data_IF_621583262090
#
_entry.id   IF_621583262090
#
_cell.length_a   1.000
_cell.length_b   1.000
_cell.length_c   1.000
_cell.angle_alpha   90.00
_cell.angle_beta   90.00
_cell.angle_gamma   90.00
#
_symmetry.space_group_name_H-M   'P 1'
#
loop_
_entity.id
_entity.type
_entity.pdbx_description
1 polymer ?
#
# COMPACT_ATOMS: atom_id res chain seq x y z
N UNK A 1 -1.66 20.34 -22.29
CA UNK A 1 -1.16 18.70 -21.83
C UNK A 1 -2.88 17.91 -21.62
N UNK A 2 -2.98 16.93 -22.36
CA UNK A 2 -4.06 15.82 -22.00
C UNK A 2 -3.61 14.75 -20.82
N UNK A 3 -4.56 14.86 -19.90
CA UNK A 3 -5.10 13.40 -18.62
C UNK A 3 -4.24 12.38 -19.00
N UNK A 4 -4.25 12.22 -20.32
CA UNK A 4 -3.84 10.07 -20.85
C UNK A 4 -1.99 10.60 -20.76
N UNK A 5 -1.75 11.72 -20.64
CA UNK A 5 0.12 12.21 -20.76
C UNK A 5 0.28 11.86 -19.44
N UNK A 6 -0.60 12.45 -18.30
CA UNK A 6 -0.32 12.79 -16.85
C UNK A 6 -0.12 11.47 -16.14
N UNK A 7 -0.67 10.13 -17.07
CA UNK A 7 -0.10 8.63 -16.60
C UNK A 7 0.53 7.56 -16.80
N UNK A 8 1.07 8.51 -17.97
CA UNK A 8 2.73 7.85 -18.54
C UNK A 8 3.73 7.97 -17.48
N UNK A 9 3.98 6.90 -17.20
CA UNK A 9 5.31 6.48 -16.38
C UNK A 9 6.59 5.81 -17.04
N UNK A 10 6.42 5.84 -18.25
CA UNK A 10 7.59 5.93 -18.86
C UNK A 10 9.01 6.45 -18.61
N UNK A 11 9.97 5.85 -18.55
CA UNK A 11 11.34 6.07 -17.87
C UNK A 11 11.13 6.36 -16.06
N UNK A 12 9.76 5.95 -15.43
CA UNK A 12 10.14 6.13 -14.42
C UNK A 12 10.64 4.51 -13.95
N UNK A 13 10.66 4.52 -12.41
CA UNK A 13 11.25 3.44 -11.72
C UNK A 13 10.37 2.91 -10.55
N UNK A 14 9.30 2.33 -10.28
CA UNK A 14 8.63 1.89 -9.27
C UNK A 14 9.12 0.68 -8.55
N UNK A 15 9.57 0.78 -6.92
CA UNK A 15 8.82 0.02 -6.40
C UNK A 15 7.78 -0.42 -5.38
N UNK A 16 6.95 -1.86 -5.67
CA UNK A 16 5.82 -2.06 -5.21
C UNK A 16 6.36 -3.44 -4.24
N UNK A 17 5.78 -2.85 -2.83
CA UNK A 17 6.25 -4.43 -1.93
C UNK A 17 5.05 -4.54 -1.89
N UNK A 18 4.52 -5.89 -1.44
CA UNK A 18 4.30 -6.97 -1.72
C UNK A 18 3.13 -7.21 -2.42
N UNK A 19 3.84 -7.62 -3.81
CA UNK A 19 3.63 -7.23 -5.15
C UNK A 19 2.97 -8.58 -5.38
N UNK A 20 2.72 -9.80 -5.01
CA UNK A 20 2.84 -11.08 -5.27
C UNK A 20 1.80 -11.37 -5.60
N UNK A 21 0.20 -10.44 -4.81
CA UNK A 21 -1.19 -10.96 -4.79
C UNK A 21 -1.86 -9.73 -4.27
N UNK A 22 -3.16 -9.75 -4.37
CA UNK A 22 -4.00 -8.31 -4.54
C UNK A 22 -4.01 -7.17 -5.44
N UNK A 23 -3.94 -6.09 -4.25
CA UNK A 23 -3.30 -4.84 -4.79
C UNK A 23 -2.12 -4.62 -5.51
N UNK A 24 -1.16 -5.01 -4.56
CA UNK A 24 0.26 -4.92 -5.40
C UNK A 24 0.37 -5.53 -6.82
N UNK A 25 0.26 -6.88 -6.77
CA UNK A 25 -0.28 -7.44 -7.96
C UNK A 25 -0.92 -6.70 -9.08
N UNK A 26 -2.55 -5.84 -8.74
CA UNK A 26 -3.06 -5.37 -9.21
C UNK A 26 -2.61 -3.79 -10.22
N UNK A 27 -1.67 -3.39 -8.93
CA UNK A 27 -1.12 -2.15 -9.84
C UNK A 27 0.05 -2.29 -10.10
N UNK A 28 0.98 -3.16 -10.06
CA UNK A 28 2.07 -3.38 -11.11
C UNK A 28 1.74 -3.87 -12.62
N UNK A 29 0.74 -4.54 -12.78
CA UNK A 29 0.10 -4.74 -14.23
C UNK A 29 -0.11 -3.65 -14.93
N UNK A 30 -1.56 -2.74 -13.99
CA UNK A 30 -1.58 -1.64 -14.28
C UNK A 30 -0.33 -0.15 -14.95
N UNK A 31 0.47 -0.42 -13.92
CA UNK A 31 1.63 0.46 -14.20
C UNK A 31 2.98 0.46 -15.11
N UNK A 32 2.87 -1.08 -15.42
CA UNK A 32 3.39 -1.83 -16.51
C UNK A 32 2.42 -1.84 -17.91
N UNK A 33 1.29 -1.40 -18.18
CA UNK A 33 0.43 -1.24 -18.97
C UNK A 33 0.99 0.35 -19.65
N UNK A 34 1.45 1.29 -18.54
CA UNK A 34 1.22 2.47 -18.71
C UNK A 34 3.25 2.75 -19.14
N UNK A 35 4.05 1.94 -18.79
CA UNK A 35 5.64 2.15 -19.39
C UNK A 35 6.32 1.99 -18.24
N UNK A 36 5.92 2.14 -16.99
CA UNK A 36 6.73 1.66 -15.59
C UNK A 36 8.09 0.42 -15.86
N UNK A 37 8.95 1.25 -15.39
CA UNK A 37 9.47 -0.24 -14.91
C UNK A 37 9.81 -0.35 -13.56
N UNK A 38 9.23 -2.03 -13.32
CA UNK A 38 9.36 -2.53 -12.03
C UNK A 38 10.34 -2.99 -11.27
N UNK A 39 10.28 -2.54 -10.30
CA UNK A 39 11.05 -3.45 -9.19
C UNK A 39 10.12 -4.16 -8.21
N UNK A 40 9.88 -5.29 -8.22
CA UNK A 40 8.84 -6.04 -6.99
C UNK A 40 9.28 -6.67 -5.79
N UNK A 41 8.70 -6.59 -4.93
CA UNK A 41 9.46 -7.15 -3.84
C UNK A 41 8.35 -7.49 -2.94
N UNK A 42 8.24 -9.14 -2.54
CA UNK A 42 7.20 -9.73 -1.84
C UNK A 42 8.18 -10.73 -0.50
N UNK A 43 7.57 -11.62 0.00
CA UNK A 43 8.10 -13.20 0.81
C UNK A 43 7.70 -14.22 0.03
N UNK A 44 6.47 -13.67 -0.54
CA UNK A 44 5.88 -14.70 -1.55
C UNK A 44 7.00 -15.36 -2.51
N UNK A 45 7.61 -16.13 -2.75
CA UNK A 45 8.85 -16.21 -3.81
C UNK A 45 8.30 -16.71 -5.22
N UNK A 46 7.49 -17.89 -5.33
CA UNK A 46 6.22 -18.14 -6.30
C UNK A 46 5.71 -17.25 -6.79
N UNK A 47 5.05 -16.77 -5.73
CA UNK A 47 4.05 -15.94 -6.81
C UNK A 47 4.62 -14.50 -7.38
N UNK A 48 5.31 -14.05 -6.78
CA UNK A 48 6.36 -13.08 -6.95
C UNK A 48 6.91 -13.25 -8.17
N UNK A 49 7.90 -14.20 -8.86
CA UNK A 49 8.77 -14.75 -10.04
C UNK A 49 7.66 -14.73 -11.11
N UNK A 50 6.12 -15.82 -10.63
CA UNK A 50 5.38 -15.53 -11.73
C UNK A 50 5.03 -14.44 -12.58
N UNK A 51 4.74 -13.41 -11.13
CA UNK A 51 4.24 -12.16 -11.85
C UNK A 51 5.45 -10.96 -12.31
N UNK A 52 6.45 -11.16 -11.77
CA UNK A 52 7.89 -10.39 -12.18
C UNK A 52 7.97 -11.21 -13.61
N UNK A 53 8.33 -12.18 -14.42
CA UNK A 53 8.16 -12.87 -15.14
C UNK A 53 6.95 -12.34 -16.17
N UNK A 54 5.69 -12.15 -16.37
CA UNK A 54 4.67 -11.65 -16.85
C UNK A 54 4.73 -10.15 -17.10
N UNK A 55 5.54 -9.48 -16.22
CA UNK A 55 5.52 -7.67 -16.43
C UNK A 55 7.36 -7.38 -16.82
N UNK A 56 8.22 -8.33 -17.14
CA UNK A 56 9.36 -8.46 -17.16
C UNK A 56 10.10 -7.20 -16.30
N UNK A 57 9.84 -7.66 -15.37
CA UNK A 57 10.04 -6.86 -13.33
C UNK A 57 11.20 -8.31 -13.15
N UNK A 58 11.91 -6.54 -12.16
CA UNK A 58 12.63 -7.31 -11.32
C UNK A 58 12.46 -7.81 -10.27
N UNK A 59 12.58 -8.85 -9.31
CA UNK A 59 11.96 -9.50 -8.64
C UNK A 59 13.17 -9.21 -6.91
N UNK A 60 12.32 -8.88 -5.96
CA UNK A 60 13.16 -9.34 -4.98
C UNK A 60 12.54 -9.78 -3.31
N UNK A 61 12.99 -11.31 -3.02
CA UNK A 61 12.21 -11.80 -1.93
C UNK A 61 12.74 -10.90 -0.62
N UNK A 62 12.08 -10.57 0.04
CA UNK A 62 12.21 -9.50 1.28
C UNK A 62 11.01 -9.96 2.43
N UNK A 63 11.62 -9.68 3.43
CA UNK A 63 10.68 -10.00 4.93
C UNK A 63 10.21 -8.32 5.58
N UNK A 64 9.59 -8.17 5.21
CA UNK A 64 9.08 -6.47 5.80
C UNK A 64 9.25 -6.66 7.46
N UNK A 65 8.90 -7.25 8.10
CA UNK A 65 9.26 -6.98 9.72
C UNK A 65 10.91 -7.43 10.03
N UNK A 66 11.48 -7.63 9.37
CA UNK A 66 12.93 -7.93 9.31
C UNK A 66 13.96 -6.46 8.77
N UNK A 67 14.31 -5.26 9.95
CA UNK A 67 14.68 -4.30 9.08
C UNK A 67 16.47 -4.60 8.54
N UNK A 68 16.52 -5.52 8.72
CA UNK A 68 17.87 -5.93 7.70
C UNK A 68 17.76 -6.23 6.38
N UNK A 69 16.09 -7.39 5.87
CA UNK A 69 15.77 -7.60 4.91
C UNK A 69 15.61 -6.31 4.11
N UNK A 70 14.64 -5.13 4.90
CA UNK A 70 14.28 -4.01 4.33
C UNK A 70 16.00 -2.86 3.85
N UNK A 71 17.19 -3.65 4.44
CA UNK A 71 18.09 -2.53 4.20
C UNK A 71 18.65 -3.11 3.00
N UNK A 72 18.88 -4.44 3.33
CA UNK A 72 19.23 -5.22 2.28
C UNK A 72 18.34 -5.13 0.59
N UNK A 73 17.20 -4.90 0.39
CA UNK A 73 16.27 -4.32 -0.31
C UNK A 73 16.71 -3.47 -0.92
N UNK A 74 16.41 -2.46 -0.31
CA UNK A 74 16.72 -0.65 -0.65
C UNK A 74 18.08 -0.90 -0.83
N UNK A 75 19.42 -1.37 -1.01
CA UNK A 75 21.06 -1.36 -1.51
C UNK A 75 20.56 -1.94 -2.45
N UNK A 76 19.69 -2.72 -2.63
CA UNK A 76 19.41 -3.78 -4.45
C UNK A 76 19.07 -3.39 -5.28
N UNK A 77 18.04 -2.04 -4.83
CA UNK A 77 17.28 -1.75 -6.06
C UNK A 77 17.63 -0.12 -6.56
N UNK A 78 18.16 0.38 -6.53
CA UNK A 78 18.78 1.54 -7.02
C UNK A 78 18.04 2.87 -6.77
N UNK A 79 18.05 3.78 -7.80
CA UNK A 79 16.98 4.69 -7.74
C UNK A 79 15.83 4.57 -7.77
N UNK A 80 15.07 4.73 -7.50
CA UNK A 80 13.48 4.52 -7.68
C UNK A 80 12.76 6.16 -7.44
N UNK A 81 12.20 5.90 -8.57
CA UNK A 81 11.05 7.36 -8.55
C UNK A 81 10.11 7.40 -7.79
N UNK A 82 9.13 6.17 -7.72
CA UNK A 82 7.91 5.92 -7.07
C UNK A 82 7.88 4.91 -6.17
N UNK A 83 7.48 5.08 -5.00
CA UNK A 83 7.61 3.64 -3.72
C UNK A 83 6.12 3.67 -3.47
N UNK A 84 5.64 2.26 -4.06
CA UNK A 84 4.48 1.92 -3.23
C UNK A 84 4.51 0.91 -2.22
N UNK A 85 4.21 1.49 -0.88
CA UNK A 85 4.67 0.55 0.42
C UNK A 85 3.24 0.22 0.99
N UNK A 86 2.98 -1.14 0.14
CA UNK A 86 1.93 -2.13 0.27
C UNK A 86 1.86 -3.34 1.29
N UNK A 87 2.82 -3.56 1.13
CA UNK A 87 3.09 -4.96 2.31
C UNK A 87 2.59 -4.92 3.34
N UNK A 88 2.01 -5.45 4.00
CA UNK A 88 1.15 -5.32 4.95
C UNK A 88 0.32 -6.96 5.26
N UNK A 89 -0.14 -6.78 6.95
CA UNK A 89 -0.60 -8.04 6.71
C UNK A 89 -2.24 -7.97 7.58
N UNK A 90 -3.10 -8.75 8.33
CA UNK A 90 -4.76 -8.99 8.94
C UNK A 90 -4.44 -9.67 10.17
N UNK A 91 -3.76 -8.90 11.14
CA UNK A 91 -4.47 -10.25 12.65
C UNK A 91 -5.76 -9.78 12.81
N UNK A 92 -7.24 -10.27 12.72
CA UNK A 92 -8.81 -10.28 13.47
C UNK A 92 -8.89 -11.13 14.11
N UNK A 93 -8.60 -10.27 15.43
CA UNK A 93 -9.11 -10.84 16.95
C UNK A 93 -9.24 -9.71 17.58
N UNK A 94 -9.79 -10.43 19.07
CA UNK A 94 -10.59 -9.43 19.74
C UNK A 94 -9.57 -8.83 20.40
N UNK A 95 -9.47 -7.73 20.64
CA UNK A 95 -7.73 -7.00 21.33
C UNK A 95 -7.67 -8.19 22.76
N UNK A 96 -8.48 -8.72 23.36
CA UNK A 96 -7.89 -9.82 24.81
C UNK A 96 -7.23 -10.96 24.50
N UNK A 97 -8.03 -11.42 23.18
CA UNK A 97 -7.17 -12.43 22.71
C UNK A 97 -6.12 -12.35 21.77
N UNK A 98 -5.92 -11.18 21.47
CA UNK A 98 -4.65 -10.64 20.47
C UNK A 98 -3.13 -11.32 21.19
N UNK A 99 -2.32 -12.00 20.93
CA UNK A 99 -1.25 -12.52 21.97
C UNK A 99 -0.54 -10.87 21.43
N UNK A 100 0.70 -10.88 22.33
CA UNK A 100 1.74 -10.08 22.29
C UNK A 100 2.41 -10.00 21.17
N UNK A 101 3.36 -11.39 20.92
CA UNK A 101 3.39 -11.83 19.35
C UNK A 101 2.51 -11.28 18.57
N UNK A 102 1.15 -11.60 18.02
CA UNK A 102 0.42 -11.03 17.40
C UNK A 102 0.55 -9.68 16.91
N UNK A 103 0.57 -8.88 18.10
CA UNK A 103 1.10 -7.58 18.26
C UNK A 103 2.06 -7.12 17.73
N UNK A 104 2.81 -7.26 17.77
CA UNK A 104 4.23 -6.79 17.61
C UNK A 104 4.57 -7.07 16.44
N UNK A 105 4.05 -8.55 15.59
CA UNK A 105 4.50 -9.06 14.26
C UNK A 105 3.50 -7.95 13.45
N UNK A 106 2.10 -7.45 13.71
CA UNK A 106 1.13 -6.54 13.13
C UNK A 106 1.86 -5.27 13.07
N UNK A 107 2.51 -5.10 14.19
CA UNK A 107 2.87 -3.35 14.28
C UNK A 107 4.48 -3.50 13.52
N UNK A 108 5.50 -4.43 13.38
CA UNK A 108 6.71 -4.78 12.74
C UNK A 108 6.08 -4.61 11.02
N UNK A 109 5.28 -5.34 11.16
CA UNK A 109 5.41 -5.28 8.99
C UNK A 109 4.06 -3.97 9.23
N UNK A 110 3.19 -3.45 9.30
CA UNK A 110 2.20 -2.64 9.11
C UNK A 110 2.29 -1.41 9.29
N UNK A 111 3.67 -0.94 10.19
CA UNK A 111 4.14 0.30 10.47
C UNK A 111 5.17 0.06 10.72
N UNK A 112 6.66 -0.25 11.11
CA UNK A 112 7.71 0.12 11.55
C UNK A 112 8.75 -0.54 9.83
N UNK A 113 8.44 -1.26 9.43
CA UNK A 113 8.86 -1.55 8.34
C UNK A 113 8.56 -0.78 7.15
N UNK A 114 7.62 -0.35 7.19
CA UNK A 114 6.75 0.36 6.24
C UNK A 114 7.52 2.00 6.53
N UNK A 115 7.72 2.12 7.75
CA UNK A 115 8.38 3.42 7.88
C UNK A 115 9.51 3.61 7.52
N UNK A 116 10.49 2.24 7.33
CA UNK A 116 11.91 1.95 7.59
C UNK A 116 12.14 2.21 6.19
N UNK A 117 11.11 1.22 5.07
CA UNK A 117 10.78 1.70 3.64
C UNK A 117 11.30 2.96 3.31
N UNK A 118 10.65 3.72 3.67
CA UNK A 118 10.06 5.11 3.51
C UNK A 118 11.19 6.07 3.64
N UNK A 119 11.95 5.47 5.24
CA UNK A 119 12.92 6.00 5.51
C UNK A 119 14.39 6.03 4.45
N UNK A 120 14.61 4.74 4.09
CA UNK A 120 15.42 3.87 3.34
C UNK A 120 15.51 4.74 1.71
N UNK A 121 14.57 4.49 1.39
CA UNK A 121 14.20 5.12 -0.18
C UNK A 121 13.70 6.75 -0.40
N UNK A 122 13.17 7.12 0.38
CA UNK A 122 12.80 8.30 0.22
C UNK A 122 13.88 9.47 0.39
N UNK A 123 15.21 8.93 1.54
CA UNK A 123 16.31 9.54 1.57
C UNK A 123 16.66 9.54 0.15
N UNK A 124 16.94 8.86 -0.75
CA UNK A 124 17.38 9.38 -2.73
C UNK A 124 16.50 10.06 -3.11
N UNK A 125 14.95 9.83 -2.81
CA UNK A 125 14.29 11.20 -3.63
C UNK A 125 14.70 12.11 -3.03
N UNK A 126 14.55 12.68 -1.74
CA UNK A 126 15.01 14.19 -0.88
C UNK A 126 16.12 14.37 -2.03
N UNK A 127 16.92 13.49 -1.95
CA UNK A 127 18.17 14.05 -2.79
C UNK A 127 18.71 14.34 -4.08
N UNK A 128 17.44 13.51 -4.84
CA UNK A 128 17.42 13.80 -6.01
C UNK A 128 16.55 15.05 -6.38
N UNK A 129 15.64 15.62 -5.08
CA UNK A 129 14.50 16.72 -5.23
C UNK A 129 13.24 16.26 -6.22
N UNK A 130 13.27 15.08 -5.82
CA UNK A 130 11.98 13.98 -6.69
C UNK A 130 11.53 13.19 -5.98
N UNK A 131 10.19 12.77 -6.26
CA UNK A 131 10.01 11.24 -6.13
C UNK A 131 8.17 11.26 -5.09
N UNK A 132 7.87 10.13 -5.25
CA UNK A 132 6.39 9.55 -4.57
C UNK A 132 6.42 8.78 -4.27
N UNK A 133 5.90 9.26 -3.07
CA UNK A 133 5.71 7.59 -1.81
C UNK A 133 4.60 7.75 -1.59
N UNK A 134 3.50 6.66 -1.96
CA UNK A 134 2.48 6.07 -1.71
C UNK A 134 2.34 4.60 -0.51
N UNK A 135 1.61 5.18 0.21
CA UNK A 135 1.19 4.05 1.08
C UNK A 135 -0.04 3.86 1.37
N UNK A 136 -0.17 2.39 1.57
CA UNK A 136 -1.95 2.09 1.69
C UNK A 136 -2.27 1.42 3.35
N UNK A 137 -3.18 2.95 3.65
CA UNK A 137 -3.81 2.63 4.66
C UNK A 137 -5.01 1.77 4.97
N UNK A 138 -5.76 2.25 5.73
CA UNK A 138 -7.27 1.31 5.73
C UNK A 138 -8.15 2.43 6.12
N UNK A 139 -9.56 1.96 5.62
CA UNK A 139 -10.57 2.71 5.98
C UNK A 139 -11.09 2.62 7.73
N UNK A 140 -10.21 1.40 8.18
CA UNK A 140 -10.19 1.18 9.52
C UNK A 140 -9.58 2.54 10.51
N UNK A 141 -8.45 2.93 9.89
CA UNK A 141 -7.78 4.22 10.58
C UNK A 141 -8.85 5.59 10.88
N UNK A 142 -10.41 5.49 10.22
CA UNK A 142 -11.18 6.30 10.14
C UNK A 142 -12.41 6.24 11.37
N UNK A 143 -12.50 5.02 11.08
CA UNK A 143 -13.68 3.67 11.84
C UNK A 143 -13.11 2.82 12.82
N UNK A 144 -14.27 3.01 13.74
CA UNK A 144 -13.69 1.45 14.75
C UNK A 144 -14.19 0.41 13.98
N UNK A 145 -13.30 -0.57 14.25
CA UNK A 145 -13.78 -1.88 13.42
C UNK A 145 -13.41 -3.08 14.26
N UNK A 146 -14.56 -4.26 14.83
CA UNK A 146 -14.60 -4.99 15.76
C UNK A 146 -13.54 -6.05 15.12
N UNK A 147 -12.73 -6.56 16.16
CA UNK A 147 -11.32 -7.76 15.72
C UNK A 147 -10.38 -7.01 15.60
N UNK A 148 -10.43 -5.74 15.04
CA UNK A 148 -8.93 -5.00 14.34
C UNK A 148 -8.81 -3.92 14.91
N UNK A 149 -8.81 -3.52 16.45
CA UNK A 149 -8.01 -2.41 17.75
C UNK A 149 -6.51 -2.02 17.03
N UNK A 150 -5.49 -3.34 16.87
CA UNK A 150 -4.38 -3.18 16.53
C UNK A 150 -4.16 -2.71 15.01
N UNK A 151 -4.77 -3.57 14.05
CA UNK A 151 -4.75 -2.83 12.80
C UNK A 151 -4.55 -1.65 12.65
N UNK A 152 -5.76 -1.35 12.86
CA UNK A 152 -6.33 0.21 12.50
C UNK A 152 -5.93 1.03 13.88
N UNK A 153 -4.96 1.02 14.78
CA UNK A 153 -4.13 1.38 14.96
C UNK A 153 -2.71 1.83 14.03
N UNK A 154 -2.04 1.05 13.83
CA UNK A 154 -0.83 0.60 12.81
C UNK A 154 -1.55 1.35 11.92
N UNK A 155 -2.52 1.45 10.77
CA UNK A 155 -2.92 1.99 9.96
C UNK A 155 -3.32 3.77 10.20
N UNK A 156 -4.04 3.62 10.84
CA UNK A 156 -4.04 5.05 11.62
C UNK A 156 -2.87 6.12 11.73
N UNK A 157 -1.52 5.65 11.81
CA UNK A 157 0.23 6.00 12.51
C UNK A 157 0.40 6.08 10.82
N UNK A 158 0.32 4.94 10.00
CA UNK A 158 1.17 5.34 8.41
C UNK A 158 -0.08 6.73 8.14
N UNK A 159 -1.11 6.86 7.99
CA UNK A 159 -2.03 7.97 8.11
C UNK A 159 -1.56 9.23 8.40
N UNK A 160 -1.09 9.35 9.56
CA UNK A 160 -0.18 10.52 10.80
C UNK A 160 1.27 10.44 10.05
N UNK A 161 1.89 9.04 9.49
CA UNK A 161 3.30 10.12 9.24
C UNK A 161 3.51 10.06 7.96
N UNK A 162 2.10 10.00 6.95
CA UNK A 162 2.23 10.59 5.57
C UNK A 162 2.13 12.23 5.52
N UNK A 163 1.38 12.41 6.59
CA UNK A 163 1.45 13.98 6.75
C UNK A 163 2.29 14.65 6.94
N UNK A 164 3.51 14.33 8.25
CA UNK A 164 4.74 14.49 8.88
C UNK A 164 5.43 14.22 7.19
N UNK A 165 6.01 13.49 6.66
CA UNK A 165 6.68 13.25 5.83
C UNK A 165 6.34 14.71 4.73
N UNK A 166 4.91 14.57 4.25
CA UNK A 166 4.93 15.74 3.14
C UNK A 166 5.18 16.58 3.52
N UNK A 167 5.02 17.35 5.18
CA UNK A 167 5.94 18.47 5.53
C UNK A 167 6.92 18.36 5.52
N UNK A 168 7.49 17.24 5.92
CA UNK A 168 9.44 17.14 5.86
C UNK A 168 10.35 17.46 4.19
N UNK A 169 9.53 16.70 3.71
CA UNK A 169 9.86 16.59 2.22
C UNK A 169 9.22 17.30 1.00
N UNK A 170 8.18 18.10 1.45
CA UNK A 170 7.44 19.03 0.05
C UNK A 170 8.55 20.12 -0.29
N UNK A 171 8.98 20.49 0.65
CA UNK A 171 10.52 21.53 0.03
C UNK A 171 11.12 21.04 -0.88
N UNK A 172 11.56 19.45 -0.92
CA UNK A 172 12.73 18.91 -1.89
C UNK A 172 11.75 18.57 -3.18
N UNK A 173 10.80 18.84 -2.86
CA UNK A 173 9.68 18.12 -4.32
C UNK A 173 9.44 16.34 -4.25
N UNK A 174 9.35 15.82 -2.92
CA UNK A 174 8.78 14.44 -3.09
C UNK A 174 7.43 14.45 -2.18
N UNK A 175 6.64 14.12 -2.85
CA UNK A 175 5.20 14.19 -2.61
C UNK A 175 4.94 12.56 -1.27
N UNK A 176 4.15 12.77 -0.68
CA UNK A 176 4.08 11.71 -0.11
C UNK A 176 2.23 11.64 0.52
N UNK A 177 1.86 10.22 -0.31
CA UNK A 177 0.20 10.27 -0.08
C UNK A 177 -0.07 8.90 0.66
N UNK A 178 -1.45 8.83 1.10
CA UNK A 178 -1.83 7.44 1.55
C UNK A 178 -3.44 7.16 0.94
N UNK A 179 -3.20 6.10 0.26
CA UNK A 179 -4.76 5.88 -0.23
C UNK A 179 -5.25 4.60 1.24
N UNK A 180 -6.26 4.64 1.63
CA UNK A 180 -7.03 3.78 2.61
C UNK A 180 -8.44 3.33 2.01
N UNK A 181 -8.16 1.65 2.06
CA UNK A 181 -9.04 1.19 0.96
C UNK A 181 -10.10 1.05 2.13
N UNK A 182 -11.39 0.37 1.23
CA UNK A 182 -12.65 -0.05 1.96
C UNK A 182 -11.90 -1.55 1.74
N UNK A 183 -13.27 -2.53 2.01
CA UNK A 183 -12.92 -4.18 1.81
C UNK A 183 -13.04 -4.23 0.21
N UNK A 184 -12.24 -4.81 -0.22
CA UNK A 184 -12.12 -5.19 -1.56
C UNK A 184 -11.75 -6.81 -1.59
N UNK A 185 -12.53 -7.74 -2.92
CA UNK A 185 -11.80 -8.74 -3.12
C UNK A 185 -10.36 -9.03 -3.19
N UNK A 186 -9.79 -9.70 -2.17
CA UNK A 186 -8.64 -10.11 -2.24
C UNK A 186 -7.99 -11.31 -1.86
N UNK A 187 -7.31 -12.16 -1.84
CA UNK A 187 -7.04 -13.79 -1.49
C UNK A 187 -6.99 -13.00 0.15
N UNK A 188 -6.58 -12.11 0.86
CA UNK A 188 -6.42 -11.59 2.40
C UNK A 188 -7.90 -11.32 2.97
N UNK A 189 -8.42 -10.84 2.04
CA UNK A 189 -9.99 -10.51 2.39
C UNK A 189 -10.79 -11.89 2.30
N UNK A 190 -10.43 -12.96 1.42
CA UNK A 190 -11.57 -13.89 1.10
C UNK A 190 -11.20 -14.98 2.66
N UNK A 191 -9.50 -15.37 2.76
CA UNK A 191 -9.48 -16.26 3.72
C UNK A 191 -10.02 -15.89 5.24
N UNK A 192 -10.26 -14.41 5.75
CA UNK A 192 -10.44 -14.04 6.80
C UNK A 192 -12.07 -13.89 6.94
N UNK A 193 -12.97 -14.56 5.77
CA UNK A 193 -14.63 -14.28 5.44
C UNK A 193 -15.25 -15.62 5.13
N UNK A 194 -14.29 -17.09 5.14
CA UNK A 194 -14.64 -17.85 4.23
C UNK A 194 -15.94 -18.54 5.26
N UNK A 195 -16.55 -18.37 5.93
CA UNK A 195 -17.50 -18.65 6.58
C UNK A 195 -19.18 -18.15 6.82
N UNK A 196 -20.32 -18.71 6.59
CA UNK A 196 -21.58 -18.51 6.34
C UNK A 196 -21.58 -17.78 7.53
N UNK A 197 -22.33 -16.57 7.42
CA UNK A 197 -22.67 -15.62 8.72
C UNK A 197 -21.60 -14.84 9.09
N UNK A 198 -20.49 -14.69 8.33
CA UNK A 198 -19.37 -14.00 8.33
C UNK A 198 -19.51 -12.58 8.54
N UNK A 199 -18.98 -11.42 8.92
CA UNK A 199 -18.32 -10.54 9.43
C UNK A 199 -18.76 -9.84 8.08
N UNK A 200 -18.37 -10.53 7.17
CA UNK A 200 -18.73 -9.81 5.27
C UNK A 200 -20.23 -9.29 4.84
N UNK A 201 -21.17 -10.10 5.34
CA UNK A 201 -22.82 -10.01 4.99
C UNK A 201 -23.29 -8.41 5.82
N UNK A 202 -22.22 -8.45 7.68
CA UNK A 202 -23.06 -7.65 8.30
C UNK A 202 -22.49 -5.95 7.66
N UNK A 203 -21.04 -5.70 7.12
CA UNK A 203 -20.57 -5.26 7.00
C UNK A 203 -20.99 -4.29 5.71
N UNK A 204 -21.16 -5.12 4.54
CA UNK A 204 -21.95 -4.80 3.39
C UNK A 204 -23.34 -3.88 3.60
N UNK A 205 -24.15 -3.92 4.75
CA UNK A 205 -24.91 -2.67 4.18
C UNK A 205 -24.69 -1.40 5.08
N UNK A 206 -23.60 -1.49 5.29
CA UNK A 206 -23.04 0.04 5.71
C UNK A 206 -22.10 0.43 4.18
N UNK A 207 -21.89 0.49 2.96
CA UNK A 207 -21.52 0.49 2.37
C UNK A 207 -22.66 1.25 1.20
N UNK A 208 -22.37 2.51 1.22
CA UNK A 208 -23.25 2.91 0.33
C UNK A 208 -23.22 3.02 -0.99
N UNK A 209 -22.62 2.13 -1.67
CA UNK A 209 -22.22 1.57 -3.08
C UNK A 209 -22.82 0.23 -3.38
N UNK A 210 -23.44 -0.31 -2.02
CA UNK A 210 -23.75 -1.71 -2.01
C UNK A 210 -22.88 -2.64 -2.33
N UNK A 211 -21.43 -2.36 -2.58
CA UNK A 211 -20.48 -3.73 -3.24
C UNK A 211 -19.27 -3.62 -2.64
N UNK A 212 -18.73 -4.41 -2.49
CA UNK A 212 -17.26 -4.66 -2.01
C UNK A 212 -16.68 -3.80 -3.01
N UNK A 213 -15.54 -3.15 -3.48
CA UNK A 213 -14.43 -2.50 -4.42
C UNK A 213 -13.34 -4.05 -4.97
N UNK A 214 -12.99 -3.79 -6.09
CA UNK A 214 -12.37 -4.62 -6.49
C UNK A 214 -10.68 -4.46 -6.57
N UNK A 215 -9.86 -5.28 -6.61
CA UNK A 215 -8.02 -4.85 -6.70
C UNK A 215 -8.05 -4.21 -7.82
N UNK A 216 -8.84 -4.09 -8.89
CA UNK A 216 -8.17 -3.16 -9.93
C UNK A 216 -8.87 -1.88 -9.79
N UNK A 217 -10.16 -1.81 -9.14
CA UNK A 217 -10.56 -0.42 -8.82
C UNK A 217 -9.56 0.46 -7.67
N UNK A 218 -9.34 -0.15 -6.49
CA UNK A 218 -8.06 0.02 -5.65
C UNK A 218 -6.45 0.43 -6.23
N UNK A 219 -6.25 -0.48 -7.21
CA UNK A 219 -5.11 -0.34 -8.53
C UNK A 219 -5.08 0.86 -9.23
N UNK A 220 -6.59 1.48 -9.62
CA UNK A 220 -6.33 2.66 -10.97
C UNK A 220 -6.55 3.72 -9.69
N UNK A 221 -6.83 4.09 -8.53
CA UNK A 221 -6.57 4.93 -7.59
C UNK A 221 -4.95 5.08 -7.09
N UNK A 222 -4.26 3.39 -7.21
CA UNK A 222 -3.12 4.21 -6.53
C UNK A 222 -2.42 4.50 -8.00
N UNK A 223 -2.57 4.54 -8.84
CA UNK A 223 -2.06 4.44 -10.26
C UNK A 223 -2.11 6.21 -10.37
N UNK A 224 -3.53 6.89 -10.37
CA UNK A 224 -3.75 8.43 -10.16
C UNK A 224 -3.00 8.80 -9.35
N UNK A 225 -3.16 8.68 -8.05
CA UNK A 225 -2.57 9.38 -6.79
C UNK A 225 -0.63 9.54 -6.74
N UNK A 226 0.20 8.09 -7.56
CA UNK A 226 1.25 8.20 -7.82
C UNK A 226 2.09 8.66 -9.09
N UNK A 227 0.77 9.40 -10.05
CA UNK A 227 0.83 9.88 -11.56
C UNK A 227 1.48 11.55 -10.91
N UNK A 228 1.34 12.02 -12.29
CA UNK A 228 1.24 13.53 -12.59
C UNK A 228 -0.01 14.04 -12.29
N UNK A 229 -0.92 13.15 -12.51
CA UNK A 229 -2.32 14.34 -12.77
C UNK A 229 -2.62 14.56 -11.36
N UNK A 230 -1.78 13.91 -10.29
CA UNK A 230 -2.38 14.49 -8.67
C UNK A 230 -1.15 15.43 -8.34
N UNK A 231 0.01 15.72 -9.16
CA UNK A 231 0.60 16.69 -8.54
C UNK A 231 0.76 17.62 -7.77
N UNK A 232 -0.14 17.86 -7.25
CA UNK A 232 -0.70 18.94 -6.11
C UNK A 232 -1.22 18.57 -5.30
N UNK A 233 -1.01 16.99 -5.01
CA UNK A 233 -2.00 15.98 -3.87
C UNK A 233 -0.32 15.58 -2.84
N UNK A 234 -0.38 16.65 -1.39
CA UNK A 234 0.69 15.54 -0.95
C UNK A 234 -0.13 15.97 0.69
N UNK A 235 0.56 14.98 1.41
CA UNK A 235 0.38 14.92 3.17
C UNK A 235 -1.14 14.30 3.45
N UNK A 236 -1.94 13.90 2.09
CA UNK A 236 -3.43 13.28 2.05
C UNK A 236 -3.84 11.99 2.32
N UNK A 237 -4.81 11.62 2.95
CA UNK A 237 -5.32 9.92 2.88
C UNK A 237 -6.57 9.72 2.52
N UNK A 238 -6.58 9.39 1.21
CA UNK A 238 -7.51 9.12 -0.06
C UNK A 238 -8.54 8.03 1.03
N UNK A 239 -9.80 8.19 0.97
CA UNK A 239 -10.56 6.65 1.27
C UNK A 239 -10.86 6.58 0.34
N UNK A 240 -11.16 5.05 -0.05
CA UNK A 240 -11.76 4.59 -1.32
C UNK A 240 -12.84 3.38 -0.92
N UNK A 241 -13.86 3.51 -0.18
CA UNK A 241 -13.86 2.37 0.67
C UNK A 241 -15.75 2.36 0.17
N UNK A 242 -16.32 2.53 -0.85
CA UNK A 242 -17.55 2.66 -1.44
C UNK A 242 -18.47 3.58 0.19
N UNK A 243 -17.92 4.33 0.65
CA UNK A 243 -18.55 5.51 2.05
C UNK A 243 -18.72 4.51 2.77
N UNK A 244 -18.12 3.41 3.09
CA UNK A 244 -18.34 3.04 4.00
C UNK A 244 -18.12 4.00 5.93
N UNK A 245 -17.19 4.38 5.72
CA UNK A 245 -16.89 5.22 7.08
C UNK A 245 -17.93 6.94 7.22
N UNK A 246 -18.92 6.77 6.11
CA UNK A 246 -19.85 7.45 6.31
C UNK A 246 -21.51 7.06 6.89
N UNK A 247 -21.51 5.60 7.04
CA UNK A 247 -22.75 4.79 7.08
C UNK A 247 -22.75 4.18 8.51
#
# INVERSE_FOLDING_TARGET
MTFARDLDFSGKTVLVTGAANGFGAATSKLLFEHGARLVLADREEESLNRIARELNATAHIYEQSDPASIQRLAAAVGEIDILINNAGILVAKPLLETSIEDIQQLINVDFVGAAVMMKLIGAGMVKRQRGVVLSIGSQTAFCGGENRAIYAAAKAAISQLTRSLAVEWGSSGVRVVCLAPGRALTRMTMTSTALPGSTLDRGLSRVPLGRWGTAEEIAKMIVFLVSDASSYVTGETVIADGGYVLG
#
